data_IF_280183022201
#
_entry.id   IF_280183022201
#
_cell.length_a   1.000
_cell.length_b   1.000
_cell.length_c   1.000
_cell.angle_alpha   90.00
_cell.angle_beta   90.00
_cell.angle_gamma   90.00
#
_symmetry.space_group_name_H-M   'P 1'
#
loop_
_entity.id
_entity.type
_entity.pdbx_description
1 polymer ?
#
# COMPACT_ATOMS: atom_id res chain seq x y z
N UNK A 1 -19.15 -8.10 -9.98
CA UNK A 1 -17.60 -7.45 -9.79
C UNK A 1 -16.58 -8.77 -10.07
N UNK A 2 -17.17 -10.06 -9.14
CA UNK A 2 -16.16 -11.01 -9.18
C UNK A 2 -15.44 -11.36 -10.70
N UNK A 3 -16.83 -11.67 -11.54
CA UNK A 3 -17.08 -11.85 -13.23
C UNK A 3 -15.82 -11.31 -13.98
N UNK A 4 -16.51 -9.98 -13.66
CA UNK A 4 -15.54 -8.86 -14.36
C UNK A 4 -13.62 -9.14 -14.13
N UNK A 5 -13.49 -9.34 -12.87
CA UNK A 5 -12.19 -9.41 -12.12
C UNK A 5 -11.59 -10.59 -12.76
N UNK A 6 -12.54 -12.15 -13.22
CA UNK A 6 -11.97 -13.02 -13.50
C UNK A 6 -11.59 -13.01 -15.23
N UNK A 7 -12.98 -12.14 -15.64
CA UNK A 7 -12.10 -11.58 -17.09
C UNK A 7 -11.24 -11.03 -17.34
N UNK A 8 -10.64 -9.87 -16.19
CA UNK A 8 -9.07 -9.49 -16.18
C UNK A 8 -8.39 -10.62 -16.24
N UNK A 9 -8.15 -11.44 -15.58
CA UNK A 9 -7.24 -12.30 -15.65
C UNK A 9 -6.85 -13.22 -16.53
N UNK A 10 -7.86 -13.20 -17.53
CA UNK A 10 -7.95 -13.87 -18.30
C UNK A 10 -7.39 -13.42 -19.98
N UNK A 11 -8.10 -12.14 -20.11
CA UNK A 11 -7.90 -10.94 -21.06
C UNK A 11 -6.83 -9.91 -20.58
N UNK A 12 -6.10 -10.16 -19.24
CA UNK A 12 -4.95 -9.24 -19.17
C UNK A 12 -5.57 -7.64 -19.16
N UNK A 13 -5.89 -7.18 -19.57
CA UNK A 13 -6.63 -5.62 -19.54
C UNK A 13 -7.94 -5.11 -19.25
N UNK A 14 -7.73 -4.18 -18.48
CA UNK A 14 -9.44 -4.39 -18.25
C UNK A 14 -9.54 -2.67 -17.89
N UNK A 15 -10.86 -2.11 -18.47
CA UNK A 15 -10.73 -0.17 -18.15
C UNK A 15 -12.42 0.05 -17.51
N UNK A 16 -11.90 0.20 -16.20
CA UNK A 16 -12.98 0.25 -15.64
C UNK A 16 -13.30 1.65 -15.33
N UNK A 17 -14.74 2.01 -15.63
CA UNK A 17 -15.51 3.50 -14.91
C UNK A 17 -15.62 3.63 -13.48
N UNK A 18 -15.87 4.80 -12.52
CA UNK A 18 -16.00 4.79 -11.75
C UNK A 18 -17.17 4.23 -11.06
N UNK A 19 -17.33 3.29 -9.62
CA UNK A 19 -18.21 3.62 -9.15
C UNK A 19 -18.57 3.76 -7.93
N UNK A 20 -19.72 3.56 -7.52
CA UNK A 20 -20.49 4.07 -5.98
C UNK A 20 -19.75 2.70 -5.25
N UNK A 21 -19.22 3.36 -4.00
CA UNK A 21 -19.41 2.27 -3.02
C UNK A 21 -20.26 2.61 -2.03
N UNK A 22 -21.59 1.98 -1.93
CA UNK A 22 -22.71 2.37 -0.76
C UNK A 22 -22.62 2.31 0.87
N UNK A 23 -22.94 3.55 1.28
CA UNK A 23 -22.92 3.83 2.52
C UNK A 23 -24.60 3.53 2.85
N UNK A 24 -24.61 3.92 4.26
CA UNK A 24 -26.24 4.19 4.56
C UNK A 24 -27.29 4.86 3.61
N UNK A 25 -26.96 5.78 2.99
CA UNK A 25 -27.27 6.78 2.67
C UNK A 25 -27.49 6.26 1.08
N UNK A 26 -26.79 6.03 0.42
CA UNK A 26 -26.80 5.41 -1.11
C UNK A 26 -27.75 3.96 -0.57
N UNK A 27 -27.50 2.87 0.14
CA UNK A 27 -28.59 2.02 0.32
C UNK A 27 -30.18 2.35 0.74
N UNK A 28 -30.80 3.57 1.11
CA UNK A 28 -31.91 4.04 1.25
C UNK A 28 -32.05 4.37 -0.26
N UNK A 29 -31.23 5.38 -0.98
CA UNK A 29 -31.60 6.39 -2.25
C UNK A 29 -31.50 5.31 -3.10
N UNK A 30 -30.88 4.51 -3.40
CA UNK A 30 -31.08 3.22 -4.36
C UNK A 30 -31.82 1.95 -3.59
N UNK A 31 -32.29 2.34 -2.78
CA UNK A 31 -33.41 0.59 -1.88
C UNK A 31 -32.14 -0.53 -2.56
N UNK A 32 -30.93 -0.84 -2.19
CA UNK A 32 -30.28 -1.63 -2.14
C UNK A 32 -30.49 -2.62 -1.42
N UNK A 33 -30.37 -3.78 -1.56
CA UNK A 33 -30.70 -5.19 -0.97
C UNK A 33 -29.52 -5.22 0.04
N UNK A 34 -28.32 -4.48 0.41
CA UNK A 34 -27.50 -4.34 1.45
C UNK A 34 -26.09 -3.41 0.85
N UNK A 35 -25.22 -3.22 1.71
CA UNK A 35 -24.46 -2.17 1.86
C UNK A 35 -23.29 -3.03 0.76
N UNK A 36 -23.11 -2.98 -0.06
CA UNK A 36 -22.07 -4.04 -0.81
C UNK A 36 -20.65 -3.09 -0.91
N UNK A 37 -19.90 -3.88 -0.89
CA UNK A 37 -18.44 -3.67 -0.64
C UNK A 37 -17.88 -3.41 -1.78
N UNK A 38 -17.10 -2.52 -1.74
CA UNK A 38 -16.07 -1.44 -2.81
C UNK A 38 -15.98 -2.78 -4.20
N UNK A 39 -16.51 -2.23 -5.34
CA UNK A 39 -15.80 -3.00 -6.13
C UNK A 39 -14.77 -2.68 -6.55
N UNK A 40 -13.63 -1.82 -6.13
CA UNK A 40 -12.31 -1.58 -6.61
C UNK A 40 -11.81 -2.65 -5.34
N UNK A 41 -12.10 -3.08 -4.18
CA UNK A 41 -11.35 -3.69 -3.57
C UNK A 41 -11.87 -5.37 -3.75
N UNK A 42 -12.85 -5.28 -4.46
CA UNK A 42 -13.07 -6.68 -4.95
C UNK A 42 -12.46 -6.91 -5.61
N UNK A 43 -12.47 -6.07 -6.97
CA UNK A 43 -11.06 -6.43 -8.04
C UNK A 43 -9.54 -6.46 -8.01
N UNK A 44 -9.29 -5.99 -6.97
CA UNK A 44 -7.75 -5.48 -6.47
C UNK A 44 -7.68 -6.87 -5.43
N UNK A 45 -8.52 -7.55 -4.78
CA UNK A 45 -8.09 -8.40 -4.15
C UNK A 45 -8.15 -9.91 -4.79
N UNK A 46 -8.78 -10.06 -5.93
CA UNK A 46 -9.04 -11.01 -7.21
C UNK A 46 -7.46 -10.90 -7.90
N UNK A 47 -6.94 -9.46 -8.46
CA UNK A 47 -6.47 -9.70 -9.34
C UNK A 47 -4.63 -9.30 -8.49
N UNK A 48 -4.58 -8.97 -7.24
CA UNK A 48 -3.58 -8.53 -6.65
C UNK A 48 -2.96 -7.02 -6.99
N UNK A 49 -2.06 -6.57 -6.94
CA UNK A 49 -0.73 -6.17 -7.61
C UNK A 49 -0.54 -4.66 -6.81
N UNK A 50 -0.01 -3.76 -7.33
CA UNK A 50 0.44 -2.42 -7.01
C UNK A 50 -0.57 -1.66 -7.95
N UNK A 51 -1.05 -0.62 -6.94
CA UNK A 51 -1.50 0.78 -8.03
C UNK A 51 -0.86 2.18 -8.34
N UNK A 52 -0.67 2.32 -8.99
CA UNK A 52 0.33 3.43 -10.15
C UNK A 52 -0.49 4.37 -10.20
N UNK A 53 -0.43 5.47 -9.69
CA UNK A 53 -0.75 7.10 -9.81
C UNK A 53 -0.22 7.70 -10.59
N UNK A 54 -0.47 8.83 -11.16
CA UNK A 54 0.33 10.05 -11.65
C UNK A 54 -0.30 11.01 -12.13
N UNK A 55 -0.03 12.14 -12.02
CA UNK A 55 -0.38 13.22 -12.53
C UNK A 55 -0.67 13.62 -14.16
N UNK A 56 -1.87 14.02 -14.75
CA UNK A 56 -1.68 14.39 -15.89
C UNK A 56 -1.44 16.40 -15.65
N UNK A 57 -0.26 16.33 -16.39
CA UNK A 57 0.57 17.99 -16.25
C UNK A 57 0.21 18.63 -17.38
N UNK A 58 -0.64 20.09 -17.16
CA UNK A 58 -1.15 20.65 -18.20
C UNK A 58 -0.43 22.05 -17.79
N UNK A 59 0.07 22.72 -19.16
CA UNK A 59 0.63 23.60 -18.87
C UNK A 59 0.27 24.66 -18.38
N UNK A 60 -0.67 24.85 -18.78
CA UNK A 60 -1.10 26.15 -18.56
C UNK A 60 -1.40 26.42 -16.81
N UNK A 61 -1.72 24.78 -15.93
CA UNK A 61 -2.43 25.04 -14.98
C UNK A 61 -1.03 24.64 -13.68
N UNK A 62 -1.44 26.27 -13.04
CA UNK A 62 -0.22 25.89 -11.64
C UNK A 62 -0.75 24.91 -10.35
N UNK A 63 0.57 24.42 -9.96
CA UNK A 63 0.77 23.36 -9.20
C UNK A 63 0.54 23.94 -7.78
N UNK A 64 0.24 23.00 -6.92
CA UNK A 64 0.13 23.48 -5.12
C UNK A 64 1.00 23.81 -5.01
N UNK A 65 2.33 23.09 -5.13
CA UNK A 65 3.83 22.89 -5.12
C UNK A 65 4.17 23.82 -6.35
N UNK A 66 4.66 24.79 -6.62
CA UNK A 66 5.69 25.47 -7.95
C UNK A 66 6.68 24.74 -8.29
N UNK A 67 7.24 24.09 -7.23
CA UNK A 67 8.84 23.30 -7.76
C UNK A 67 8.69 22.03 -8.45
N UNK A 68 7.25 21.36 -8.28
CA UNK A 68 6.86 19.63 -8.51
C UNK A 68 6.65 20.49 -10.70
N UNK A 69 7.83 20.06 -11.36
CA UNK A 69 8.29 20.49 -12.57
C UNK A 69 8.36 19.41 -13.18
N UNK A 70 8.33 18.19 -12.76
CA UNK A 70 8.26 16.76 -13.45
C UNK A 70 7.03 15.64 -12.65
N UNK A 71 6.41 14.82 -13.27
CA UNK A 71 5.29 13.96 -12.28
C UNK A 71 5.92 13.17 -11.19
N UNK A 72 5.41 13.09 -9.83
CA UNK A 72 5.79 11.67 -9.19
C UNK A 72 4.68 11.09 -9.44
N UNK A 73 5.25 9.70 -9.93
CA UNK A 73 4.30 8.35 -9.36
C UNK A 73 4.15 7.52 -8.46
N UNK A 74 3.16 7.39 -8.07
CA UNK A 74 2.60 6.92 -6.53
C UNK A 74 2.65 5.19 -7.00
N UNK A 75 3.24 4.71 -6.55
CA UNK A 75 3.07 3.15 -6.61
C UNK A 75 2.57 2.60 -4.92
N UNK A 76 0.91 2.07 -5.07
CA UNK A 76 0.06 1.97 -3.77
C UNK A 76 0.38 0.56 -3.25
N UNK A 77 0.80 -0.10 -2.84
CA UNK A 77 0.46 -1.64 -2.45
C UNK A 77 -0.86 -2.11 -2.17
N UNK A 78 -1.75 -2.60 -2.80
CA UNK A 78 -2.92 -2.51 -3.09
C UNK A 78 -3.29 -3.93 -1.79
N UNK A 79 -2.76 -4.17 -1.11
CA UNK A 79 -2.63 -5.58 -0.22
C UNK A 79 -2.76 -5.34 1.54
N UNK A 80 -3.45 -5.76 2.11
CA UNK A 80 -3.03 -6.23 3.39
C UNK A 80 -3.06 -4.91 4.51
N UNK A 81 -2.86 -4.98 5.32
CA UNK A 81 -2.48 -3.88 6.48
C UNK A 81 -3.98 -3.28 7.02
N UNK A 82 -4.21 -2.03 6.70
CA UNK A 82 -5.26 -1.55 7.73
C UNK A 82 -6.65 -1.72 6.99
N UNK A 83 -6.35 -2.32 5.10
CA UNK A 83 -7.59 -2.51 4.66
C UNK A 83 -8.14 -4.11 4.72
N UNK A 84 -7.76 -4.80 5.33
CA UNK A 84 -8.00 -6.40 6.28
C UNK A 84 -7.24 -6.32 7.66
N UNK A 85 -7.42 -5.36 8.37
CA UNK A 85 -7.19 -5.27 9.55
C UNK A 85 -8.57 -5.89 10.28
N UNK A 86 -8.77 -6.25 11.74
CA UNK A 86 -9.61 -6.70 12.68
C UNK A 86 -9.52 -5.97 13.51
N UNK A 87 -10.52 -4.83 14.21
CA UNK A 87 -10.61 -4.57 14.85
C UNK A 87 -11.54 -4.69 16.04
N UNK A 88 -11.46 -4.07 17.42
CA UNK A 88 -12.58 -4.40 18.18
C UNK A 88 -12.65 -3.42 19.60
N UNK A 89 -14.13 -2.97 19.94
CA UNK A 89 -13.83 -1.91 21.09
C UNK A 89 -14.10 -3.06 22.72
N UNK A 90 -13.14 -2.65 23.09
CA UNK A 90 -13.21 -3.45 24.22
C UNK A 90 -13.86 -2.29 25.50
N UNK A 91 -14.78 -3.30 25.98
CA UNK A 91 -15.79 -2.72 27.03
C UNK A 91 -15.36 -2.66 28.56
N UNK A 92 -13.86 -2.65 29.11
CA UNK A 92 -13.66 -3.13 30.25
C UNK A 92 -12.51 -3.77 30.54
N UNK A 93 -11.47 -4.17 32.20
CA UNK A 93 -10.16 -4.28 32.28
C UNK A 93 -10.16 -5.76 31.83
N UNK A 94 -8.43 -5.91 30.61
CA UNK A 94 -8.31 -7.18 30.10
C UNK A 94 -7.34 -7.09 29.53
N UNK A 95 -6.61 -8.39 29.40
CA UNK A 95 -5.54 -8.60 28.67
C UNK A 95 -5.54 -8.91 26.94
N UNK A 96 -4.84 -8.37 26.18
CA UNK A 96 -4.68 -8.19 24.59
C UNK A 96 -3.38 -9.14 24.48
N UNK A 97 -3.77 -10.18 23.51
CA UNK A 97 -2.29 -10.94 23.04
C UNK A 97 -2.47 -11.44 21.85
N UNK A 98 -1.61 -11.15 20.91
CA UNK A 98 -1.56 -11.55 19.66
C UNK A 98 -0.99 -12.86 19.46
N UNK A 99 -1.64 -13.92 19.43
CA UNK A 99 -1.43 -15.35 19.29
C UNK A 99 -1.36 -16.16 17.50
N UNK A 100 -0.21 -16.60 17.70
CA UNK A 100 0.17 -17.50 16.08
C UNK A 100 0.14 -18.68 16.61
N UNK A 101 -0.28 -19.65 15.74
CA UNK A 101 -0.32 -21.15 16.04
C UNK A 101 0.29 -21.45 14.93
N UNK A 102 1.66 -21.95 14.58
CA UNK A 102 2.19 -22.63 13.50
C UNK A 102 1.03 -24.01 13.19
N UNK A 103 1.06 -24.05 11.55
CA UNK A 103 0.89 -25.29 11.43
C UNK A 103 1.17 -27.29 11.35
N UNK A 104 2.28 -26.38 11.33
CA UNK A 104 3.43 -28.00 11.57
C UNK A 104 3.27 -28.06 13.02
N UNK A 105 2.49 -28.02 13.95
CA UNK A 105 2.10 -27.64 15.01
C UNK A 105 3.47 -27.28 16.19
N UNK A 106 4.39 -26.64 15.79
CA UNK A 106 5.12 -26.26 16.87
C UNK A 106 4.88 -25.05 17.93
N UNK A 107 5.61 -24.92 18.69
CA UNK A 107 5.13 -23.95 19.69
C UNK A 107 4.82 -22.38 19.37
N UNK A 108 2.79 -22.45 19.81
CA UNK A 108 2.58 -21.32 19.57
C UNK A 108 3.37 -20.01 20.41
N UNK A 109 3.52 -18.99 19.37
CA UNK A 109 4.06 -17.60 19.32
C UNK A 109 2.90 -16.69 20.46
N UNK A 110 3.00 -16.75 21.29
CA UNK A 110 1.83 -15.63 22.45
C UNK A 110 2.97 -14.05 22.57
N UNK A 111 2.36 -13.16 22.06
CA UNK A 111 2.88 -11.63 22.04
C UNK A 111 1.47 -10.83 22.93
N UNK A 112 2.12 -10.72 24.05
CA UNK A 112 1.52 -9.39 24.89
C UNK A 112 1.18 -8.41 24.60
N UNK A 113 0.02 -7.56 23.71
CA UNK A 113 0.03 -6.79 23.12
C UNK A 113 0.17 -5.31 24.68
N UNK A 114 -1.15 -5.77 25.40
CA UNK A 114 -1.25 -4.53 25.85
C UNK A 114 -2.16 -4.98 27.79
N UNK A 115 -2.31 -4.62 29.17
CA UNK A 115 -3.05 -5.13 29.36
C UNK A 115 -4.10 -3.93 29.95
N UNK A 116 -5.70 -3.96 29.39
CA UNK A 116 -6.32 -2.76 29.69
C UNK A 116 -6.54 -3.01 30.75
N UNK A 117 -6.57 -1.42 31.29
CA UNK A 117 -7.20 -0.85 33.17
C UNK A 117 -8.52 -0.45 32.78
N UNK A 118 -9.30 -0.40 31.66
CA UNK A 118 -10.63 -0.38 31.52
C UNK A 118 -10.97 -0.08 30.03
N UNK A 119 -12.10 0.91 29.44
CA UNK A 119 -12.29 0.76 28.00
C UNK A 119 -11.45 1.12 26.87
N UNK A 120 -11.41 0.65 25.43
CA UNK A 120 -10.50 1.05 24.68
C UNK A 120 -11.32 0.45 23.65
N UNK A 121 -9.85 0.41 22.73
CA UNK A 121 -10.01 0.34 21.54
C UNK A 121 -8.55 -1.35 20.94
N UNK A 122 -8.48 -1.68 20.37
CA UNK A 122 -7.62 -2.92 19.69
C UNK A 122 -7.83 -3.13 17.96
N UNK A 123 -6.46 -3.25 17.55
CA UNK A 123 -6.73 -4.14 16.31
C UNK A 123 -5.61 -5.07 15.62
N UNK A 124 -5.40 -5.55 14.97
CA UNK A 124 -4.49 -6.71 14.51
C UNK A 124 -4.96 -6.23 13.25
N UNK A 125 -3.24 -6.45 12.09
CA UNK A 125 -3.22 -6.42 10.51
C UNK A 125 -2.13 -7.18 10.43
N UNK A 126 -2.01 -7.62 9.20
CA UNK A 126 -0.98 -8.48 8.35
C UNK A 126 -0.39 -8.16 7.08
N UNK A 127 0.47 -8.73 6.50
CA UNK A 127 0.67 -8.83 5.10
C UNK A 127 1.52 -10.06 5.06
N UNK A 128 1.71 -10.52 3.33
CA UNK A 128 2.22 -11.60 3.00
C UNK A 128 3.41 -10.94 2.12
N UNK A 129 5.07 -12.41 2.78
CA UNK A 129 6.27 -11.72 1.75
C UNK A 129 5.65 -11.43 0.25
N UNK A 130 5.21 -12.64 -0.35
CA UNK A 130 4.70 -13.19 -1.53
C UNK A 130 4.42 -11.11 -2.13
N UNK A 131 3.18 -11.15 -1.61
CA UNK A 131 2.60 -9.88 -1.83
C UNK A 131 3.51 -8.30 -1.91
N UNK A 132 4.46 -8.53 -0.55
CA UNK A 132 5.57 -7.37 -1.33
C UNK A 132 6.08 -8.21 -1.74
N UNK A 133 7.15 -8.99 -2.32
CA UNK A 133 7.80 -9.02 -3.37
C UNK A 133 6.91 -8.81 -4.72
N UNK A 134 5.83 -9.30 -5.22
CA UNK A 134 5.78 -8.69 -6.09
C UNK A 134 5.18 -7.09 -6.36
N UNK A 135 4.86 -6.27 -5.10
CA UNK A 135 5.18 -5.21 -5.33
C UNK A 135 6.21 -4.02 -5.42
N UNK A 136 7.32 -5.11 -4.73
CA UNK A 136 8.70 -4.56 -5.04
C UNK A 136 8.71 -4.95 -6.73
N UNK A 137 8.98 -6.02 -6.82
CA UNK A 137 8.79 -5.86 -8.48
C UNK A 137 8.43 -5.14 -9.35
N UNK A 138 6.98 -4.79 -8.91
CA UNK A 138 6.04 -4.02 -10.07
C UNK A 138 6.73 -2.55 -10.09
N UNK A 139 7.22 -2.01 -8.89
CA UNK A 139 7.51 -0.68 -8.77
C UNK A 139 9.22 -0.60 -9.21
N UNK A 140 9.75 -1.46 -9.28
CA UNK A 140 11.76 -1.42 -9.68
C UNK A 140 11.21 -1.66 -11.47
N UNK A 141 10.33 -2.01 -12.10
CA UNK A 141 10.08 -1.94 -13.37
C UNK A 141 9.40 -1.25 -13.25
N UNK A 142 8.20 -0.43 -13.06
CA UNK A 142 7.87 0.86 -13.35
C UNK A 142 8.78 2.38 -13.24
N UNK A 143 10.11 2.30 -12.31
CA UNK A 143 11.12 3.14 -12.24
C UNK A 143 11.83 3.17 -13.18
N UNK A 144 12.61 1.67 -14.23
CA UNK A 144 13.01 1.21 -15.12
C UNK A 144 12.25 2.00 -15.91
N UNK A 145 11.42 1.85 -16.15
CA UNK A 145 10.55 1.97 -17.38
C UNK A 145 10.50 3.22 -17.77
N UNK A 146 9.93 4.59 -16.81
CA UNK A 146 10.48 5.69 -16.88
C UNK A 146 11.76 6.39 -16.62
N UNK A 147 12.86 5.66 -16.27
CA UNK A 147 14.17 6.10 -15.93
C UNK A 147 14.14 6.72 -14.79
N UNK A 148 13.45 7.03 -14.09
CA UNK A 148 13.35 7.42 -12.89
C UNK A 148 13.69 6.99 -11.77
N UNK A 149 14.41 7.43 -10.60
CA UNK A 149 14.48 6.85 -9.28
C UNK A 149 13.52 6.72 -8.54
N UNK A 150 13.79 5.75 -7.48
CA UNK A 150 12.88 4.71 -7.03
C UNK A 150 12.89 4.86 -5.31
N UNK A 151 11.78 5.50 -4.69
CA UNK A 151 11.86 5.58 -3.23
C UNK A 151 10.76 4.53 -2.28
N UNK A 152 11.00 3.57 -1.78
CA UNK A 152 10.26 3.00 -0.54
C UNK A 152 10.07 3.53 0.59
N UNK A 153 8.88 4.22 1.35
CA UNK A 153 8.40 4.64 2.67
C UNK A 153 8.03 3.61 3.86
N UNK A 154 8.60 3.64 4.68
CA UNK A 154 8.15 2.91 5.80
C UNK A 154 8.71 3.41 7.62
N UNK A 155 7.96 3.24 8.44
CA UNK A 155 8.42 3.59 9.95
C UNK A 155 8.66 2.39 10.31
N UNK A 156 9.52 1.80 9.52
CA UNK A 156 10.47 0.78 10.43
C UNK A 156 11.40 0.71 11.70
N UNK A 157 11.23 2.31 12.10
CA UNK A 157 12.48 2.34 13.24
C UNK A 157 11.36 2.07 14.59
N UNK A 158 10.08 2.08 14.35
CA UNK A 158 8.80 1.91 15.09
C UNK A 158 8.60 0.58 15.27
N UNK A 159 8.05 0.03 13.68
CA UNK A 159 7.45 -0.74 13.49
C UNK A 159 8.90 -1.94 12.83
N UNK A 160 9.39 -2.19 13.35
CA UNK A 160 10.84 -3.14 13.49
C UNK A 160 10.99 -4.29 12.82
N UNK A 161 9.65 -5.16 13.09
CA UNK A 161 9.39 -6.53 12.41
C UNK A 161 8.98 -5.94 10.92
N UNK A 162 7.66 -5.54 11.55
CA UNK A 162 6.31 -5.16 10.24
C UNK A 162 7.09 -4.89 8.96
N UNK A 163 7.30 -3.46 9.60
CA UNK A 163 7.81 -2.46 8.15
C UNK A 163 9.57 -2.90 7.98
N UNK A 164 10.06 -2.81 8.85
CA UNK A 164 11.58 -3.49 8.48
C UNK A 164 11.67 -4.68 7.08
N UNK A 165 10.38 -6.00 8.11
CA UNK A 165 10.01 -6.64 6.79
C UNK A 165 9.86 -6.47 4.96
N UNK A 166 9.51 -5.12 4.59
CA UNK A 166 9.18 -4.46 3.58
C UNK A 166 10.28 -3.98 3.30
N UNK A 167 11.14 -3.43 3.64
CA UNK A 167 12.39 -2.86 3.65
C UNK A 167 13.61 -3.98 3.31
N UNK A 168 13.63 -4.80 3.96
CA UNK A 168 14.59 -6.13 3.69
C UNK A 168 14.35 -7.17 2.54
N UNK A 169 12.87 -7.07 2.15
CA UNK A 169 12.41 -7.68 1.11
C UNK A 169 12.74 -6.92 -0.32
N UNK A 170 12.73 -5.58 -0.38
CA UNK A 170 12.69 -4.54 -1.19
C UNK A 170 14.57 -4.42 -1.56
N UNK A 171 15.41 -4.35 -0.41
CA UNK A 171 16.93 -4.29 -0.86
C UNK A 171 17.38 -5.35 -1.07
N UNK A 172 16.55 -6.86 -0.81
CA UNK A 172 17.03 -8.35 -1.37
C UNK A 172 16.76 -8.20 -2.46
N UNK A 173 15.77 -7.29 -3.32
CA UNK A 173 15.20 -7.71 -4.76
C UNK A 173 15.94 -6.69 -5.43
N UNK A 174 16.53 -5.40 -4.64
CA UNK A 174 16.88 -4.32 -5.52
C UNK A 174 18.76 -5.02 -6.21
N UNK A 175 18.99 -5.30 -4.97
CA UNK A 175 20.45 -5.82 -5.25
C UNK A 175 20.72 -6.95 -5.97
N UNK A 176 19.75 -8.21 -5.44
CA UNK A 176 19.50 -9.22 -6.95
C UNK A 176 18.90 -9.01 -8.00
N UNK A 177 18.29 -8.31 -8.39
CA UNK A 177 17.50 -8.71 -9.63
C UNK A 177 17.43 -7.12 -10.71
N UNK A 178 17.69 -5.83 -9.82
CA UNK A 178 17.42 -4.57 -10.30
C UNK A 178 18.91 -3.67 -10.36
N UNK A 179 19.77 -3.98 -9.23
CA UNK A 179 21.04 -2.83 -9.11
C UNK A 179 21.71 -2.80 -10.27
N UNK A 180 22.25 -3.64 -11.22
CA UNK A 180 22.79 -3.34 -12.37
C UNK A 180 21.94 -2.44 -13.55
N UNK A 181 20.84 -2.95 -13.46
CA UNK A 181 19.48 -2.57 -14.48
C UNK A 181 19.38 -0.94 -14.46
N UNK A 182 19.38 -0.56 -12.78
CA UNK A 182 19.66 1.04 -12.39
C UNK A 182 20.39 1.81 -12.83
N UNK A 183 21.96 1.31 -12.26
CA UNK A 183 23.14 2.27 -12.05
C UNK A 183 23.23 2.50 -13.94
N UNK A 184 22.62 1.41 -15.11
CA UNK A 184 23.08 1.70 -16.00
C UNK A 184 21.97 2.93 -16.72
N UNK A 185 21.16 2.81 -16.12
CA UNK A 185 19.95 3.86 -16.41
C UNK A 185 20.59 5.47 -15.42
N UNK A 186 21.46 5.14 -14.73
CA UNK A 186 22.04 6.22 -13.92
C UNK A 186 20.82 6.73 -12.87
N UNK A 187 19.83 5.91 -12.38
CA UNK A 187 19.09 6.28 -11.24
C UNK A 187 19.56 5.07 -9.96
N UNK A 188 18.64 5.34 -9.04
CA UNK A 188 18.74 4.54 -7.72
C UNK A 188 17.26 4.66 -7.01
N UNK A 189 17.89 3.34 -6.23
CA UNK A 189 17.24 2.74 -4.95
C UNK A 189 17.31 3.22 -3.75
N UNK A 190 16.41 3.74 -2.90
CA UNK A 190 16.56 4.45 -1.96
C UNK A 190 15.06 4.06 -0.86
N UNK A 191 15.84 3.29 0.93
CA UNK A 191 14.42 3.30 1.44
C UNK A 191 14.62 4.71 2.24
N UNK A 192 13.29 5.20 3.27
CA UNK A 192 13.35 5.81 3.16
C UNK A 192 12.47 5.92 4.67
N UNK A 193 12.50 6.81 5.55
CA UNK A 193 11.72 7.31 6.74
C UNK A 193 10.63 7.31 5.99
N UNK A 194 9.04 7.53 6.38
CA UNK A 194 7.93 7.89 5.76
C UNK A 194 7.79 9.70 5.99
N UNK A 195 8.19 10.00 7.30
CA UNK A 195 8.08 11.33 7.36
C UNK A 195 9.47 12.38 6.74
N UNK A 196 10.78 11.59 6.21
CA UNK A 196 12.04 12.30 6.21
C UNK A 196 11.13 12.08 4.51
N UNK A 197 10.60 11.51 4.21
CA UNK A 197 9.98 10.96 2.84
C UNK A 197 8.88 12.17 2.23
N UNK A 198 7.72 12.57 2.53
CA UNK A 198 7.27 13.94 2.82
C UNK A 198 7.63 14.36 2.91
N UNK A 199 8.63 15.08 3.82
CA UNK A 199 9.23 16.49 3.96
C UNK A 199 9.98 16.66 2.15
N UNK A 200 11.03 15.59 2.05
CA UNK A 200 11.85 15.60 1.01
C UNK A 200 10.59 15.79 -0.22
N UNK A 201 9.59 15.06 -0.53
CA UNK A 201 8.72 14.89 -1.76
C UNK A 201 8.12 17.12 -2.02
N UNK A 202 8.08 17.27 -0.52
CA UNK A 202 8.00 19.42 -0.58
C UNK A 202 8.90 19.66 -1.55
N UNK A 203 9.95 19.26 -1.17
CA UNK A 203 10.77 19.68 -1.63
C UNK A 203 11.73 19.80 -3.02
N UNK A 204 11.24 18.90 -3.29
CA UNK A 204 11.53 17.86 -4.75
C UNK A 204 11.62 18.43 -5.94
N UNK A 205 11.37 18.68 -7.29
CA UNK A 205 11.43 18.87 -8.81
C UNK A 205 10.26 17.78 -9.02
N UNK A 206 9.74 16.26 -8.45
CA UNK A 206 9.38 15.45 -8.46
C UNK A 206 10.26 14.77 -9.75
N UNK A 207 9.55 13.86 -10.67
CA UNK A 207 10.58 12.91 -11.28
C UNK A 207 11.24 11.70 -10.85
N UNK A 208 10.25 10.88 -9.86
CA UNK A 208 10.52 9.87 -9.44
C UNK A 208 9.45 9.13 -8.93
N UNK A 209 9.23 7.29 -8.47
CA UNK A 209 8.32 6.28 -8.26
C UNK A 209 8.63 6.23 -6.89
N UNK A 210 7.38 6.54 -6.79
CA UNK A 210 7.18 6.61 -4.41
C UNK A 210 6.49 5.27 -4.46
N UNK A 211 7.17 4.12 -4.10
CA UNK A 211 6.86 3.12 -3.47
C UNK A 211 5.85 3.54 -1.65
N UNK A 212 4.88 3.20 -2.06
CA UNK A 212 3.95 3.57 -0.55
C UNK A 212 3.64 2.28 -0.11
N UNK A 213 3.38 1.46 1.07
CA UNK A 213 2.26 1.11 2.06
C UNK A 213 1.15 1.39 1.63
N UNK A 214 -0.09 0.35 1.93
CA UNK A 214 -0.89 0.66 1.68
C UNK A 214 -1.98 1.61 2.08
N UNK A 215 -1.80 2.35 3.45
CA UNK A 215 -2.52 3.68 4.05
C UNK A 215 -1.89 4.69 3.80
N UNK A 216 -0.33 4.83 3.62
CA UNK A 216 0.62 6.26 2.71
C UNK A 216 0.20 6.69 1.16
N UNK A 217 0.13 4.92 0.87
CA UNK A 217 -0.34 5.20 -0.76
C UNK A 217 -1.78 6.08 -1.14
N UNK A 218 -2.68 5.40 -0.14
CA UNK A 218 -4.07 5.67 -0.29
C UNK A 218 -4.32 7.33 0.05
N UNK A 219 -3.76 8.14 1.51
CA UNK A 219 -3.58 9.49 1.52
C UNK A 219 -2.83 10.22 0.96
N UNK A 220 -1.56 9.51 0.36
CA UNK A 220 -0.54 10.80 -0.43
C UNK A 220 -0.89 10.65 -1.82
N UNK A 221 -1.67 9.96 -2.48
CA UNK A 221 -1.88 9.57 -3.68
C UNK A 221 -2.97 10.76 -4.00
N UNK A 222 -4.12 11.73 -3.19
CA UNK A 222 -4.87 12.29 -2.80
C UNK A 222 -4.13 14.07 -2.88
N UNK A 223 -3.32 14.21 -2.01
CA UNK A 223 -2.47 15.20 -2.01
C UNK A 223 -2.05 15.89 -3.51
#
# INVERSE_FOLDING_TARGET
>A
TIDAAEAIKKYKVGIKCATITPDEARVEEFKLKQMWKSPNGTIRNILGGTVFREPILCKNIPRLVPGWTQPIVLGRHAFGDQYKATDLVVDGPGRLELVFTPADGSEKKNLVVYDFEGPGVAMGMYNHDESITGFAHSCFKVALDKSYPLYLSTKNTILKRYDGRFKDIFQEIYERDYKEQFEAKKIWYEHRLIDDMVAQMLKSSGGFVWACKNYDGDVQSDI
#
